data_IF_208319295035
#
_entry.id   IF_208319295035
#
_cell.length_a   1.000
_cell.length_b   1.000
_cell.length_c   1.000
_cell.angle_alpha   90.00
_cell.angle_beta   90.00
_cell.angle_gamma   90.00
#
_symmetry.space_group_name_H-M   'P 1'
#
loop_
_entity.id
_entity.type
_entity.pdbx_description
1 polymer ?
#
# COMPACT_ATOMS: atom_id res chain seq x y z
N UNK A 1 -17.01 20.72 -0.05
CA UNK A 1 -17.28 19.44 -0.23
C UNK A 1 -16.04 18.79 -0.43
N UNK A 2 -15.15 17.99 0.52
CA UNK A 2 -14.05 16.95 -0.54
C UNK A 2 -14.67 16.09 -1.39
N UNK A 3 -13.27 15.89 -2.35
CA UNK A 3 -13.99 14.89 -3.19
C UNK A 3 -12.88 13.50 -2.72
N UNK A 4 -13.52 12.36 -2.79
CA UNK A 4 -13.35 11.09 -2.63
C UNK A 4 -12.92 9.89 -3.54
N UNK A 5 -11.96 9.49 -3.19
CA UNK A 5 -11.93 8.22 -4.67
C UNK A 5 -12.00 6.93 -4.11
N UNK A 6 -12.61 5.68 -4.12
CA UNK A 6 -12.72 4.85 -3.63
C UNK A 6 -11.67 3.74 -4.16
N UNK A 7 -10.69 3.49 -3.73
CA UNK A 7 -9.53 2.46 -4.46
C UNK A 7 -9.61 1.12 -3.67
N UNK A 8 -9.76 0.11 -4.69
CA UNK A 8 -9.61 -1.20 -4.23
C UNK A 8 -9.04 -2.16 -4.61
N UNK A 9 -7.79 -3.18 -4.45
CA UNK A 9 -7.30 -3.88 -5.01
C UNK A 9 -6.38 -4.79 -4.41
N UNK A 10 -5.59 -5.96 -5.00
CA UNK A 10 -4.62 -6.82 -4.64
C UNK A 10 -3.72 -7.25 -5.64
N UNK A 11 -2.63 -7.27 -4.85
CA UNK A 11 -1.61 -7.88 -5.58
C UNK A 11 -1.58 -9.45 -5.18
N UNK A 12 -1.11 -10.33 -5.93
CA UNK A 12 -0.56 -11.67 -5.74
C UNK A 12 0.91 -11.38 -5.58
N UNK A 13 1.74 -12.39 -4.88
CA UNK A 13 2.57 -12.14 -4.75
C UNK A 13 3.08 -13.69 -3.83
N UNK A 14 4.32 -13.81 -3.64
CA UNK A 14 4.67 -15.12 -3.22
C UNK A 14 5.15 -14.49 -1.18
N UNK A 15 4.70 -15.67 -0.54
CA UNK A 15 4.40 -15.61 0.69
C UNK A 15 5.97 -14.70 1.68
N UNK A 16 7.13 -14.98 0.86
CA UNK A 16 8.40 -13.69 1.62
C UNK A 16 7.68 -12.50 0.68
N UNK A 17 7.51 -12.21 -0.42
CA UNK A 17 7.07 -11.26 -0.81
C UNK A 17 5.86 -10.29 -0.06
N UNK A 18 5.37 -11.03 0.98
CA UNK A 18 4.40 -9.98 1.83
C UNK A 18 5.49 -9.17 2.73
N UNK A 19 6.29 -10.02 3.02
CA UNK A 19 7.36 -9.00 4.16
C UNK A 19 8.01 -7.67 3.45
N UNK A 20 7.99 -8.00 2.58
CA UNK A 20 8.95 -6.91 1.60
C UNK A 20 7.76 -5.90 1.38
N UNK A 21 6.56 -5.98 0.73
CA UNK A 21 5.58 -5.66 0.46
C UNK A 21 5.25 -4.53 1.75
N UNK A 22 5.36 -5.16 2.74
CA UNK A 22 5.01 -4.56 4.44
C UNK A 22 6.08 -3.59 4.60
N UNK A 23 7.43 -4.22 4.32
CA UNK A 23 8.49 -3.31 4.51
C UNK A 23 8.47 -1.97 3.78
N UNK A 24 8.39 -2.08 2.19
CA UNK A 24 8.04 -0.66 1.45
C UNK A 24 6.71 0.37 1.46
N UNK A 25 5.46 -0.49 2.48
CA UNK A 25 4.58 0.24 2.86
C UNK A 25 4.96 1.05 4.10
N UNK A 26 5.53 0.40 5.05
CA UNK A 26 6.44 0.82 6.18
C UNK A 26 6.93 2.32 6.36
N UNK A 27 7.38 2.15 5.24
CA UNK A 27 8.26 3.41 4.93
C UNK A 27 8.17 5.04 4.42
N UNK A 28 6.68 4.59 3.97
CA UNK A 28 5.95 5.45 3.95
C UNK A 28 5.63 6.66 5.28
N UNK A 29 5.53 5.82 6.31
CA UNK A 29 5.38 6.41 8.01
C UNK A 29 5.98 7.51 7.73
N UNK A 30 5.25 8.86 8.11
CA UNK A 30 6.14 10.33 7.86
C UNK A 30 6.10 10.64 6.85
N UNK A 31 5.68 10.63 5.32
CA UNK A 31 6.28 10.62 4.65
C UNK A 31 5.02 12.17 4.00
N UNK A 32 4.40 12.29 5.06
CA UNK A 32 3.25 13.35 4.81
C UNK A 32 3.53 14.68 3.60
N UNK A 33 4.87 15.27 4.39
CA UNK A 33 5.25 16.21 3.06
C UNK A 33 5.47 16.16 1.80
N UNK A 34 6.22 15.05 1.81
CA UNK A 34 6.16 14.27 0.28
C UNK A 34 4.80 14.19 -0.83
N UNK A 35 3.27 14.01 -0.24
CA UNK A 35 2.56 14.07 -0.48
C UNK A 35 1.55 14.90 0.01
N UNK A 36 1.78 16.01 0.42
CA UNK A 36 0.70 17.28 1.19
C UNK A 36 -0.18 16.87 1.66
N UNK A 37 0.14 15.96 2.43
CA UNK A 37 -0.81 15.24 3.48
C UNK A 37 -0.24 15.35 5.08
N UNK A 38 -0.92 15.76 5.91
CA UNK A 38 -0.72 15.66 7.04
C UNK A 38 -0.32 13.92 7.67
N UNK A 39 0.73 13.76 8.19
CA UNK A 39 1.00 12.19 8.84
C UNK A 39 -0.14 11.39 9.31
N UNK A 40 -0.73 11.86 9.97
CA UNK A 40 -2.07 11.09 10.27
C UNK A 40 -2.63 11.20 9.48
N UNK A 41 -3.21 11.36 8.69
CA UNK A 41 -3.74 11.38 7.54
C UNK A 41 -2.62 10.15 6.77
N UNK A 42 -1.87 9.99 6.54
CA UNK A 42 -1.09 9.33 5.65
C UNK A 42 -0.66 8.40 6.81
N UNK A 43 -0.63 7.91 7.79
CA UNK A 43 -0.83 6.48 8.69
C UNK A 43 -2.52 6.17 8.25
N UNK A 44 -3.62 6.77 8.29
CA UNK A 44 -5.00 6.60 8.33
C UNK A 44 -4.57 5.99 7.15
N UNK A 45 -4.13 6.18 5.86
CA UNK A 45 -3.96 5.53 4.36
C UNK A 45 -3.04 4.12 4.18
N UNK A 46 -2.28 4.43 5.42
CA UNK A 46 -1.02 3.08 5.37
C UNK A 46 -2.10 1.69 5.88
N UNK A 47 -3.18 1.94 6.89
CA UNK A 47 -4.28 1.30 6.82
C UNK A 47 -4.83 0.81 6.52
N UNK A 48 -4.81 1.17 5.14
CA UNK A 48 -6.03 0.75 4.41
C UNK A 48 -5.34 -0.63 3.59
N UNK A 49 -4.10 -1.22 4.22
CA UNK A 49 -3.05 -2.07 3.61
C UNK A 49 -3.59 -3.67 4.60
N UNK A 50 -3.83 -4.60 4.01
CA UNK A 50 -3.87 -6.21 4.50
C UNK A 50 -2.94 -6.95 4.01
N UNK A 51 -2.20 -7.68 4.93
CA UNK A 51 -1.80 -8.76 4.47
C UNK A 51 -2.40 -10.39 4.65
N UNK A 52 -2.41 -11.13 3.65
CA UNK A 52 -2.54 -12.58 4.65
C UNK A 52 -1.91 -13.29 5.45
N UNK A 53 -2.37 -13.40 6.47
CA UNK A 53 -1.63 -14.23 7.27
C UNK A 53 -1.51 -15.64 7.72
N UNK A 54 -2.13 -16.37 6.26
CA UNK A 54 -2.27 -17.88 6.59
C UNK A 54 -1.90 -18.28 5.10
N UNK A 55 -1.34 -19.42 5.32
CA UNK A 55 -0.77 -19.68 4.24
C UNK A 55 -1.77 -20.68 3.55
N UNK A 56 -2.34 -20.20 2.49
CA UNK A 56 -3.56 -20.99 1.45
C UNK A 56 -2.82 -21.12 0.19
N UNK A 57 -2.14 -22.42 -0.29
CA UNK A 57 -1.73 -22.92 -1.76
C UNK A 57 -0.45 -22.27 -1.96
N UNK A 58 -0.16 -21.73 -2.77
CA UNK A 58 1.34 -21.23 -3.65
C UNK A 58 1.27 -19.95 -3.67
N UNK A 59 -0.25 -18.91 -3.47
CA UNK A 59 -0.07 -17.62 -3.77
C UNK A 59 -0.32 -17.01 -2.51
N UNK A 60 -0.23 -15.64 -2.12
CA UNK A 60 -0.30 -14.77 -1.34
C UNK A 60 -0.90 -13.37 -1.96
N UNK A 61 -1.62 -12.99 -1.00
CA UNK A 61 -2.40 -11.63 -1.36
C UNK A 61 -2.16 -10.82 -0.04
N UNK A 62 -1.66 -9.66 -0.89
CA UNK A 62 -1.91 -7.79 -0.21
C UNK A 62 -2.72 -7.39 -0.77
N UNK A 63 -3.70 -6.72 -0.11
CA UNK A 63 -5.16 -6.30 -0.45
C UNK A 63 -4.95 -4.70 -0.02
N UNK A 64 -5.10 -4.22 -0.93
CA UNK A 64 -6.01 -2.25 -0.35
C UNK A 64 -7.30 -2.33 -0.83
N UNK A 65 -7.65 -1.52 0.51
CA UNK A 65 -8.96 -0.66 0.50
C UNK A 65 -9.01 0.78 1.40
N UNK A 66 -9.43 1.46 0.69
CA UNK A 66 -9.60 3.24 1.23
C UNK A 66 -10.12 3.82 0.62
N UNK A 67 -10.84 5.11 0.88
CA UNK A 67 -11.29 6.46 0.05
C UNK A 67 -10.26 6.96 0.49
N UNK A 68 -9.88 7.87 -0.55
CA UNK A 68 -8.90 8.89 -0.30
C UNK A 68 -9.06 10.06 -1.20
N UNK A 69 -8.49 11.34 -0.98
CA UNK A 69 -7.82 12.73 -1.18
C UNK A 69 -6.72 11.82 -2.85
N UNK A 70 -6.74 12.85 -3.57
CA UNK A 70 -6.05 13.04 -4.87
C UNK A 70 -4.25 12.52 -4.38
N UNK A 71 -4.38 13.46 -3.32
CA UNK A 71 -2.92 13.31 -2.94
C UNK A 71 -2.64 12.09 -2.49
N UNK A 72 -3.40 11.29 -2.01
CA UNK A 72 -3.68 9.75 -1.02
C UNK A 72 -3.64 8.86 -2.15
N UNK A 73 -4.22 9.00 -3.07
CA UNK A 73 -4.01 8.14 -4.19
C UNK A 73 -2.64 8.40 -4.91
N UNK A 74 -1.67 9.31 -5.41
CA UNK A 74 -0.73 9.72 -5.23
C UNK A 74 0.11 8.95 -5.00
N UNK A 75 0.28 9.45 -3.62
CA UNK A 75 0.74 8.34 -2.11
C UNK A 75 0.38 6.26 -2.47
N UNK A 76 -0.39 6.09 -2.89
CA UNK A 76 -0.82 4.56 -3.44
C UNK A 76 -0.20 3.97 -4.59
N UNK A 77 -0.03 5.25 -5.03
CA UNK A 77 0.82 5.22 -6.68
C UNK A 77 2.01 4.67 -6.72
N UNK A 78 2.24 5.58 -5.87
CA UNK A 78 4.41 6.05 -5.42
C UNK A 78 4.47 4.09 -4.79
N UNK A 79 3.97 4.10 -3.46
CA UNK A 79 4.21 2.54 -3.07
C UNK A 79 3.94 1.46 -3.76
N UNK A 80 2.60 1.39 -5.27
CA UNK A 80 2.61 0.11 -5.78
C UNK A 80 4.17 0.04 -6.55
N UNK A 81 4.57 1.74 -7.16
CA UNK A 81 5.61 1.50 -8.04
C UNK A 81 7.23 1.18 -7.33
N UNK A 82 7.08 1.57 -5.83
CA UNK A 82 8.47 0.52 -5.43
C UNK A 82 8.35 -0.34 -5.17
N UNK A 83 7.07 -1.49 -4.60
CA UNK A 83 7.14 -2.57 -4.47
C UNK A 83 7.08 -2.98 -5.73
N UNK A 84 6.74 -2.73 -7.12
CA UNK A 84 7.21 -3.15 -7.97
C UNK A 84 8.64 -3.09 -8.17
N UNK A 85 9.63 -2.37 -8.29
CA UNK A 85 10.86 -2.59 -7.95
C UNK A 85 11.60 -3.31 -6.78
N UNK A 86 10.80 -3.53 -5.97
CA UNK A 86 11.47 -3.93 -4.87
C UNK A 86 11.52 -5.85 -4.75
N UNK A 87 10.01 -5.77 -5.45
CA UNK A 87 10.10 -7.46 -5.71
C UNK A 87 11.22 -7.76 -6.84
N UNK A 88 11.55 -9.26 -6.66
CA UNK A 88 12.23 -10.01 -7.74
C UNK A 88 11.56 -10.17 -9.08
N UNK A 89 11.85 -9.78 -10.46
CA UNK A 89 11.31 -10.95 -11.47
C UNK A 89 11.51 -12.60 -11.04
N UNK A 90 10.55 -13.07 -11.09
CA UNK A 90 10.22 -14.68 -11.32
C UNK A 90 11.10 -15.05 -12.35
#
# INVERSE_FOLDING_TARGET
>A
MARYFNVRGFLDCDYPDLDVIRGVVGRYTGAGSRFHLPDDVVALYLGGWLYQEKEINWIAHAFFGASMRSEGVDLLLDQLKRIAESVPEA
#
